data_IF_728397345440
#
_entry.id   IF_728397345440
#
_cell.length_a   1.000
_cell.length_b   1.000
_cell.length_c   1.000
_cell.angle_alpha   90.00
_cell.angle_beta   90.00
_cell.angle_gamma   90.00
#
_symmetry.space_group_name_H-M   'P 1'
#
loop_
_entity.id
_entity.type
_entity.pdbx_description
1 polymer ?
#
# COMPACT_ATOMS: atom_id res chain seq x y z
N UNK A 1 5.27 16.67 -5.86
CA UNK A 1 6.42 15.62 -6.67
C UNK A 1 6.15 15.80 -8.48
N UNK A 2 6.75 16.49 -8.80
CA UNK A 2 6.46 16.43 -10.58
C UNK A 2 6.74 15.02 -11.25
N UNK A 3 5.90 14.08 -11.95
CA UNK A 3 6.78 12.80 -12.59
C UNK A 3 6.95 13.69 -13.85
N UNK A 4 6.42 14.76 -13.99
CA UNK A 4 6.62 15.02 -15.89
C UNK A 4 8.22 15.03 -15.80
N UNK A 5 9.34 15.61 -14.89
CA UNK A 5 10.61 16.01 -15.20
C UNK A 5 11.47 14.89 -14.96
N UNK A 6 11.34 13.53 -14.72
CA UNK A 6 11.85 12.67 -14.75
C UNK A 6 11.35 11.77 -16.34
N UNK A 7 12.90 11.56 -16.66
CA UNK A 7 12.07 9.95 -17.86
C UNK A 7 12.17 8.55 -17.56
N UNK A 8 12.39 8.67 -16.95
CA UNK A 8 12.44 7.45 -15.72
C UNK A 8 11.37 7.08 -14.73
N UNK A 9 10.77 5.69 -14.76
CA UNK A 9 9.65 5.21 -14.01
C UNK A 9 9.48 3.96 -13.99
N UNK A 10 9.75 3.42 -12.38
CA UNK A 10 10.26 1.86 -12.04
C UNK A 10 9.06 1.49 -11.51
N UNK A 11 8.77 0.53 -11.34
CA UNK A 11 7.15 -0.11 -10.87
C UNK A 11 8.23 -1.64 -10.13
N UNK A 12 7.55 -2.16 -9.52
CA UNK A 12 6.01 -1.74 -8.45
C UNK A 12 7.03 -0.44 -7.76
N UNK A 13 6.31 0.36 -6.78
CA UNK A 13 6.84 1.50 -5.66
C UNK A 13 6.76 0.21 -4.14
N UNK A 14 8.16 -0.23 -4.03
CA UNK A 14 8.44 -1.04 -3.00
C UNK A 14 8.22 -0.68 -1.63
N UNK A 15 8.58 1.06 -1.41
CA UNK A 15 9.13 1.29 -0.65
C UNK A 15 7.38 2.01 0.48
N UNK A 16 6.66 2.32 -0.06
CA UNK A 16 5.03 2.67 -0.18
C UNK A 16 4.42 2.58 -0.92
N UNK A 17 4.04 0.95 -1.37
CA UNK A 17 3.05 0.42 -2.22
C UNK A 17 1.67 1.57 -2.24
N UNK A 18 1.38 1.78 -1.21
CA UNK A 18 -0.35 2.71 -0.73
C UNK A 18 0.05 3.04 0.41
N UNK A 19 -1.07 4.52 0.18
CA UNK A 19 -0.81 5.34 1.41
C UNK A 19 -1.97 4.89 2.56
N UNK A 20 -1.93 4.55 3.80
CA UNK A 20 -2.42 4.22 4.85
C UNK A 20 -2.53 5.91 5.92
N UNK A 21 -3.86 6.57 5.72
CA UNK A 21 -4.15 7.85 5.90
C UNK A 21 -4.65 7.63 7.25
N UNK A 22 -4.77 8.79 8.05
CA UNK A 22 -5.23 8.10 9.55
C UNK A 22 -5.89 9.96 10.09
N UNK A 23 -6.83 10.35 10.40
CA UNK A 23 -7.73 11.04 10.90
C UNK A 23 -7.36 11.32 12.77
N UNK A 24 -6.59 12.00 13.49
CA UNK A 24 -6.34 12.68 14.97
C UNK A 24 -7.53 13.28 15.20
N UNK A 25 -8.19 12.87 16.08
CA UNK A 25 -9.34 13.83 16.99
C UNK A 25 -8.90 13.89 18.18
N UNK A 26 -8.68 15.30 18.61
CA UNK A 26 -8.36 14.89 20.32
C UNK A 26 -9.73 14.23 21.30
N UNK A 27 -9.26 13.78 22.09
CA UNK A 27 -10.33 12.72 22.97
C UNK A 27 -11.21 13.75 23.63
N UNK A 28 -10.68 14.75 24.24
CA UNK A 28 -11.60 15.10 24.72
C UNK A 28 -13.20 15.49 24.05
N UNK A 29 -12.64 16.64 23.02
CA UNK A 29 -13.98 16.61 21.80
C UNK A 29 -14.43 15.45 21.15
N UNK A 30 -13.93 13.82 20.93
CA UNK A 30 -14.26 13.16 20.57
C UNK A 30 -15.42 12.49 21.21
N UNK A 31 -14.70 12.48 22.92
CA UNK A 31 -15.92 12.21 24.14
C UNK A 31 -16.42 13.02 24.61
N UNK A 32 -16.47 14.12 23.85
CA UNK A 32 -18.20 15.16 24.28
C UNK A 32 -18.95 15.28 23.31
N UNK A 33 -18.36 14.95 21.83
CA UNK A 33 -19.88 14.02 21.36
C UNK A 33 -20.72 13.18 21.72
N UNK A 34 -22.06 13.19 20.88
CA UNK A 34 -22.95 12.50 21.27
C UNK A 34 -22.73 11.15 19.98
N UNK A 35 -23.09 9.63 20.63
CA UNK A 35 -22.95 8.70 20.23
C UNK A 35 -23.35 8.87 18.22
N UNK A 36 -24.30 9.23 18.10
CA UNK A 36 -24.76 9.66 17.21
C UNK A 36 -23.95 10.40 15.94
N UNK A 37 -22.96 11.75 16.69
CA UNK A 37 -21.99 12.01 15.99
C UNK A 37 -20.60 11.55 15.81
N UNK A 38 -20.15 10.73 16.53
CA UNK A 38 -18.87 9.61 16.51
C UNK A 38 -19.09 8.65 15.59
N UNK A 39 -20.70 7.96 15.79
CA UNK A 39 -21.28 7.18 14.74
C UNK A 39 -21.10 7.90 13.03
N UNK A 40 -21.48 9.01 13.18
CA UNK A 40 -21.27 9.54 11.65
C UNK A 40 -20.04 9.83 11.19
N UNK A 41 -19.01 10.31 11.81
CA UNK A 41 -17.24 10.50 11.60
C UNK A 41 -16.91 9.53 11.39
N UNK A 42 -17.14 8.19 12.02
CA UNK A 42 -16.99 6.93 11.94
C UNK A 42 -17.28 6.35 10.42
N UNK A 43 -18.68 6.77 9.86
CA UNK A 43 -19.15 6.19 8.58
C UNK A 43 -18.39 6.82 7.65
N UNK A 44 -18.41 8.73 7.54
CA UNK A 44 -17.77 8.79 7.15
C UNK A 44 -16.43 8.40 6.47
N UNK A 45 -15.53 8.12 7.70
CA UNK A 45 -14.09 7.95 7.62
C UNK A 45 -14.24 6.38 6.44
N UNK A 46 -15.36 5.68 6.86
CA UNK A 46 -15.01 4.45 5.94
C UNK A 46 -15.66 4.57 4.34
N UNK A 47 -16.83 5.74 4.12
CA UNK A 47 -17.18 5.89 3.21
C UNK A 47 -15.85 6.43 2.38
N UNK A 48 -15.13 7.50 2.97
CA UNK A 48 -14.15 8.24 2.09
C UNK A 48 -12.91 6.83 1.40
N UNK A 49 -13.27 5.81 2.60
CA UNK A 49 -11.84 5.14 2.15
C UNK A 49 -12.24 3.93 0.97
N UNK A 50 -13.71 3.79 1.10
CA UNK A 50 -14.27 3.07 -0.17
C UNK A 50 -14.11 3.43 -1.37
N UNK A 51 -14.57 4.93 -1.67
CA UNK A 51 -14.43 5.74 -2.31
C UNK A 51 -13.24 5.89 -3.01
N UNK A 52 -11.94 6.80 -2.24
CA UNK A 52 -10.63 6.23 -2.62
C UNK A 52 -10.01 5.59 -2.89
N UNK A 53 -10.21 4.10 -2.97
CA UNK A 53 -9.27 3.40 -3.20
C UNK A 53 -9.96 3.06 -4.73
N UNK A 54 -11.62 3.10 -5.09
CA UNK A 54 -12.33 2.87 -6.05
C UNK A 54 -11.62 3.95 -7.71
N UNK A 55 -11.46 4.97 -6.62
CA UNK A 55 -11.04 6.46 -8.08
C UNK A 55 -9.39 6.42 -8.26
N UNK A 56 -8.86 6.28 -6.77
CA UNK A 56 -7.37 5.78 -7.22
C UNK A 56 -6.97 4.68 -8.08
N UNK A 57 -7.29 3.92 -8.06
CA UNK A 57 -7.16 2.63 -9.18
C UNK A 57 -8.12 3.08 -10.61
N UNK A 58 -8.98 3.59 -10.99
CA UNK A 58 -9.51 4.27 -12.10
C UNK A 58 -8.12 4.97 -12.70
N UNK A 59 -8.43 6.43 -11.59
CA UNK A 59 -7.37 7.94 -12.27
C UNK A 59 -6.06 7.02 -11.89
N UNK A 60 -5.32 6.21 -11.88
CA UNK A 60 -3.85 5.67 -11.62
C UNK A 60 -4.04 5.18 -12.79
N UNK A 61 -5.00 4.31 -13.37
CA UNK A 61 -4.61 3.58 -14.65
C UNK A 61 -4.99 4.89 -15.92
N UNK A 62 -5.32 5.86 -15.96
CA UNK A 62 -5.48 6.82 -16.96
C UNK A 62 -4.59 7.75 -17.02
N UNK A 63 -3.89 8.11 -15.86
CA UNK A 63 -2.57 8.47 -15.72
C UNK A 63 -1.76 7.91 -16.40
N UNK A 64 -1.45 6.58 -15.99
CA UNK A 64 -0.36 5.87 -16.32
C UNK A 64 -0.64 5.84 -18.00
N UNK A 65 -2.04 5.39 -18.73
CA UNK A 65 -2.25 5.55 -19.72
C UNK A 65 -1.32 7.04 -20.92
N UNK A 66 -1.56 8.33 -20.02
CA UNK A 66 -1.28 9.53 -20.60
C UNK A 66 0.24 9.34 -20.52
N UNK A 67 0.83 8.63 -19.31
CA UNK A 67 2.29 8.89 -19.12
C UNK A 67 3.04 8.30 -20.33
N UNK A 68 2.29 7.07 -20.63
CA UNK A 68 2.51 6.69 -22.24
C UNK A 68 2.33 7.01 -23.12
N UNK A 69 1.35 7.71 -23.36
CA UNK A 69 0.88 8.23 -25.18
C UNK A 69 1.21 9.48 -25.15
N UNK A 70 0.96 10.34 -24.26
CA UNK A 70 1.62 11.52 -24.28
C UNK A 70 2.78 11.80 -24.25
N UNK A 71 3.29 11.83 -22.80
CA UNK A 71 5.13 11.65 -22.72
C UNK A 71 6.04 10.94 -22.71
N UNK A 72 5.20 9.63 -23.35
CA UNK A 72 6.37 8.72 -24.00
C UNK A 72 7.35 7.64 -23.12
N UNK A 73 6.81 7.91 -21.56
CA UNK A 73 7.51 7.16 -20.53
C UNK A 73 6.99 5.36 -20.57
N UNK A 74 7.74 4.62 -20.69
CA UNK A 74 8.04 3.40 -20.27
C UNK A 74 8.23 3.11 -19.16
N UNK A 75 6.89 2.22 -18.19
CA UNK A 75 7.39 1.82 -17.34
C UNK A 75 8.32 0.51 -17.37
N UNK A 76 9.69 0.97 -16.19
CA UNK A 76 10.44 -0.16 -15.98
C UNK A 76 10.44 -1.07 -14.56
N UNK A 77 10.87 -2.17 -14.66
CA UNK A 77 10.56 -2.95 -13.68
C UNK A 77 12.11 -3.69 -12.83
N UNK A 78 12.40 -3.45 -11.67
CA UNK A 78 13.87 -4.34 -11.13
C UNK A 78 13.73 -5.50 -11.65
N UNK A 79 14.84 -5.75 -11.79
CA UNK A 79 15.02 -7.28 -11.46
C UNK A 79 15.28 -8.16 -10.60
N UNK A 80 14.78 -9.20 -10.31
CA UNK A 80 14.57 -10.36 -9.28
C UNK A 80 15.83 -9.76 -8.49
N UNK A 81 17.30 -9.66 -8.97
CA UNK A 81 18.10 -9.77 -7.49
C UNK A 81 18.38 -7.94 -6.97
N UNK A 82 17.77 -7.55 -7.64
CA UNK A 82 17.63 -6.00 -7.02
C UNK A 82 16.31 -5.95 -6.22
N UNK A 83 15.13 -6.60 -6.23
CA UNK A 83 14.27 -6.75 -5.66
C UNK A 83 14.73 -7.71 -4.28
N UNK A 84 15.52 -9.09 -4.49
CA UNK A 84 16.04 -9.72 -3.40
C UNK A 84 16.96 -8.91 -2.60
N UNK A 85 17.60 -8.10 -2.73
CA UNK A 85 18.59 -7.38 -1.87
C UNK A 85 17.65 -6.34 -1.63
N UNK A 86 16.65 -5.26 -1.75
CA UNK A 86 16.09 -4.62 -0.93
C UNK A 86 14.85 -5.33 0.14
N UNK A 87 14.82 -6.59 -0.28
CA UNK A 87 14.28 -7.30 0.56
C UNK A 87 14.88 -7.98 1.95
N UNK A 88 15.93 -7.78 1.64
CA UNK A 88 16.97 -8.40 2.54
C UNK A 88 17.71 -7.29 3.46
N UNK A 89 17.98 -6.15 3.21
CA UNK A 89 17.81 -4.99 3.60
C UNK A 89 17.14 -4.62 4.14
N UNK A 90 15.82 -4.41 3.52
CA UNK A 90 14.23 -4.02 4.41
C UNK A 90 13.95 -4.87 5.93
N UNK A 91 14.28 -5.74 5.62
CA UNK A 91 13.92 -7.23 6.60
C UNK A 91 15.03 -7.19 8.27
N UNK A 92 16.01 -6.50 7.30
CA UNK A 92 17.10 -6.70 8.26
C UNK A 92 17.30 -5.02 9.01
N UNK A 93 16.63 -4.21 8.37
CA UNK A 93 16.46 -2.62 9.40
C UNK A 93 15.24 -3.19 9.87
N UNK A 94 13.89 -3.64 9.68
CA UNK A 94 12.90 -3.81 10.35
C UNK A 94 13.23 -4.64 11.66
N UNK A 95 14.09 -5.45 11.40
CA UNK A 95 14.22 -6.70 12.92
C UNK A 95 15.19 -5.43 13.98
N UNK A 96 16.75 -4.83 13.32
CA UNK A 96 17.37 -4.51 14.05
C UNK A 96 16.44 -3.06 14.86
N UNK A 97 15.59 -2.81 14.63
CA UNK A 97 14.35 -1.38 15.39
C UNK A 97 13.49 -2.52 16.33
N UNK A 98 12.94 -3.72 15.72
CA UNK A 98 11.90 -4.25 17.22
C UNK A 98 13.10 -5.37 17.50
N UNK A 99 13.89 -4.90 17.38
CA UNK A 99 14.95 -5.89 18.68
C UNK A 99 15.53 -4.75 19.62
N UNK A 100 14.87 -2.72 19.03
CA UNK A 100 15.70 -2.01 19.97
C UNK A 100 15.04 -1.76 21.39
N UNK A 101 13.80 -2.12 21.48
CA UNK A 101 13.22 -2.18 23.40
C UNK A 101 12.29 -3.37 23.58
N UNK A 102 11.52 -3.80 24.13
CA UNK A 102 10.34 -4.76 24.54
C UNK A 102 9.48 -4.96 24.20
N UNK A 103 9.02 -3.23 23.83
CA UNK A 103 7.80 -2.63 23.73
C UNK A 103 7.62 -2.88 22.37
N UNK A 104 8.56 -2.13 21.27
CA UNK A 104 9.28 -2.35 19.97
C UNK A 104 8.85 -3.64 19.40
N UNK A 105 9.37 -4.81 20.34
CA UNK A 105 9.82 -6.39 20.10
C UNK A 105 8.21 -6.61 20.16
N UNK A 106 7.57 -6.54 20.89
CA UNK A 106 5.89 -6.64 21.12
C UNK A 106 5.05 -6.27 19.93
N UNK A 107 5.05 -5.38 19.48
CA UNK A 107 4.41 -4.67 18.25
C UNK A 107 5.20 -5.57 17.31
N UNK A 108 6.07 -5.32 16.69
CA UNK A 108 6.74 -6.14 15.61
C UNK A 108 6.36 -7.92 15.46
N UNK A 109 6.48 -8.48 16.71
CA UNK A 109 5.75 -9.72 16.56
C UNK A 109 4.40 -10.03 15.93
N UNK A 110 3.73 -9.29 16.40
CA UNK A 110 2.05 -8.73 16.14
C UNK A 110 2.05 -8.51 14.90
N UNK A 111 2.91 -7.56 14.16
CA UNK A 111 3.32 -7.03 12.65
C UNK A 111 3.58 -8.45 12.40
N UNK A 112 4.69 -8.95 12.48
CA UNK A 112 5.36 -10.74 11.55
C UNK A 112 4.54 -11.47 11.79
N UNK A 113 3.42 -11.81 13.05
CA UNK A 113 2.74 -12.65 12.54
C UNK A 113 1.12 -12.57 11.64
N UNK A 114 0.78 -11.25 11.13
CA UNK A 114 -0.19 -10.77 10.78
C UNK A 114 0.45 -11.05 9.12
N UNK A 115 1.60 -10.35 8.98
CA UNK A 115 1.66 -10.63 7.44
C UNK A 115 1.74 -12.26 7.35
N UNK A 116 2.66 -12.64 8.17
CA UNK A 116 2.78 -14.13 7.41
C UNK A 116 1.45 -14.71 7.29
N UNK A 117 0.78 -14.25 7.99
CA UNK A 117 -0.73 -15.14 7.64
C UNK A 117 -1.73 -14.19 6.26
N UNK A 118 -1.36 -12.73 6.27
CA UNK A 118 -1.26 -12.49 4.98
C UNK A 118 -1.28 -12.83 3.84
N UNK A 119 0.09 -12.71 3.77
CA UNK A 119 0.84 -13.73 2.46
C UNK A 119 0.46 -14.71 1.70
N UNK A 120 -0.19 -15.70 2.62
CA UNK A 120 -0.46 -16.87 2.09
C UNK A 120 -1.64 -16.45 1.86
N UNK A 121 -2.48 -15.77 2.09
CA UNK A 121 -4.08 -15.46 1.81
C UNK A 121 -4.00 -14.53 0.13
N UNK A 122 -3.11 -13.61 0.03
CA UNK A 122 -3.11 -12.85 -1.06
C UNK A 122 -2.67 -14.14 -1.99
N UNK A 123 -1.44 -14.58 -1.99
CA UNK A 123 -0.87 -15.64 -2.80
C UNK A 123 -2.01 -16.47 -3.08
N UNK A 124 -3.48 -17.02 -2.11
CA UNK A 124 -4.14 -17.71 -2.58
C UNK A 124 -5.18 -17.21 -3.45
N UNK A 125 -5.74 -16.03 -3.18
CA UNK A 125 -6.51 -15.19 -3.83
C UNK A 125 -6.18 -14.07 -4.82
N UNK A 126 -5.99 -12.82 -4.52
CA UNK A 126 -5.67 -11.84 -5.75
C UNK A 126 -4.34 -12.20 -6.36
N UNK A 127 -3.40 -12.95 -6.31
CA UNK A 127 -2.43 -12.94 -6.35
C UNK A 127 -2.63 -14.20 -7.42
N UNK A 128 -3.31 -15.55 -6.95
CA UNK A 128 -3.51 -15.99 -7.79
C UNK A 128 -4.45 -16.14 -9.25
N UNK A 129 -5.71 -15.47 -8.91
CA UNK A 129 -6.42 -14.25 -9.89
C UNK A 129 -6.05 -13.81 -10.84
N UNK A 130 -5.12 -12.86 -10.63
CA UNK A 130 -4.43 -11.86 -11.22
C UNK A 130 -3.35 -13.08 -12.78
N UNK A 131 -2.73 -14.05 -11.98
CA UNK A 131 -2.16 -14.83 -12.58
C UNK A 131 -2.87 -15.46 -13.78
N UNK A 132 -4.19 -16.26 -12.95
CA UNK A 132 -4.57 -16.91 -13.74
C UNK A 132 -5.88 -16.37 -15.57
N UNK A 133 -5.43 -15.01 -15.37
CA UNK A 133 -6.06 -14.19 -15.66
C UNK A 133 -5.16 -13.95 -17.12
N UNK A 134 -4.50 -13.52 -16.79
CA UNK A 134 -3.20 -13.30 -17.39
C UNK A 134 -2.37 -14.01 -18.46
N UNK A 135 -2.01 -15.40 -17.62
CA UNK A 135 -2.22 -16.42 -18.51
C UNK A 135 -3.71 -17.27 -19.45
N UNK A 136 -4.83 -16.98 -19.09
CA UNK A 136 -6.13 -16.85 -19.97
C UNK A 136 -5.80 -16.16 -21.05
N UNK A 137 -5.37 -14.56 -21.15
CA UNK A 137 -5.54 -13.53 -21.94
C UNK A 137 -4.54 -13.71 -22.71
N UNK A 138 -3.52 -14.66 -22.62
CA UNK A 138 -2.24 -14.10 -23.42
C UNK A 138 -1.08 -13.29 -23.34
N UNK A 139 -1.27 -12.93 -22.25
CA UNK A 139 -0.53 -11.33 -21.51
C UNK A 139 0.59 -11.53 -20.99
#
# INVERSE_FOLDING_TARGET
MCIRDSPYYYAPGFHEPGASLSIGINLDVWNDMSESEQAMVSYACKSANDAAIGEYTFKNSQALNELKTKHGIEPQFFNTEILKRIGEVADQIVDDFANSDPSTRKIADSYFKTRNQMRYWTQMSDGRYIAAREAALGQ
#
